data_IF_543663277547
#
_entry.id   IF_543663277547
#
_cell.length_a   1.000
_cell.length_b   1.000
_cell.length_c   1.000
_cell.angle_alpha   90.00
_cell.angle_beta   90.00
_cell.angle_gamma   90.00
#
_symmetry.space_group_name_H-M   'P 1'
#
loop_
_entity.id
_entity.type
_entity.pdbx_description
1 polymer ?
#
# COMPACT_ATOMS: atom_id res chain seq x y z
N UNK A 1 19.22 -12.55 18.24
CA UNK A 1 19.99 -13.88 18.33
C UNK A 1 21.00 -13.62 17.29
N UNK A 2 22.32 -13.69 17.34
CA UNK A 2 23.58 -13.62 16.24
C UNK A 2 23.10 -14.84 15.54
N UNK A 3 22.99 -14.94 14.22
CA UNK A 3 23.20 -16.02 13.70
C UNK A 3 24.70 -15.59 12.74
N UNK A 4 25.59 -16.45 12.33
CA UNK A 4 26.46 -16.52 11.64
C UNK A 4 26.21 -17.10 10.24
N UNK A 5 26.67 -16.16 9.28
CA UNK A 5 26.47 -16.66 7.80
C UNK A 5 27.78 -16.29 7.06
N UNK A 6 27.94 -17.55 6.47
CA UNK A 6 29.35 -17.56 5.90
C UNK A 6 29.10 -17.26 4.36
N UNK A 7 29.19 -16.38 3.81
CA UNK A 7 29.13 -15.63 2.44
C UNK A 7 30.64 -15.30 2.10
N UNK A 8 31.48 -15.99 1.13
CA UNK A 8 32.41 -15.99 0.35
C UNK A 8 33.71 -15.79 1.60
N UNK A 9 33.43 -16.77 2.21
CA UNK A 9 34.90 -16.73 3.49
C UNK A 9 34.76 -16.04 4.40
N UNK A 10 34.09 -15.09 4.59
CA UNK A 10 33.78 -14.20 5.34
C UNK A 10 32.37 -13.93 6.71
N UNK A 11 32.60 -14.46 7.69
CA UNK A 11 31.71 -14.53 8.94
C UNK A 11 30.89 -12.94 8.83
N UNK A 12 29.64 -12.72 8.45
CA UNK A 12 28.48 -11.52 8.45
C UNK A 12 27.85 -11.90 9.33
N UNK A 13 27.49 -11.32 10.55
CA UNK A 13 27.53 -11.03 12.03
C UNK A 13 25.74 -10.51 11.99
N UNK A 14 24.98 -10.87 11.19
CA UNK A 14 23.23 -10.13 11.20
C UNK A 14 23.12 -9.86 12.59
N UNK A 15 22.75 -8.59 13.25
CA UNK A 15 21.89 -7.75 14.17
C UNK A 15 20.79 -8.04 13.46
N UNK A 16 19.94 -9.23 13.86
CA UNK A 16 18.07 -9.49 14.22
C UNK A 16 17.76 -8.42 14.97
N UNK A 17 17.11 -7.60 14.62
CA UNK A 17 16.47 -6.49 15.44
C UNK A 17 15.25 -7.21 16.07
N UNK A 18 15.40 -7.26 17.34
CA UNK A 18 13.95 -8.55 18.22
C UNK A 18 12.87 -7.86 17.87
N UNK A 19 12.17 -8.49 16.50
CA UNK A 19 10.78 -8.53 16.66
C UNK A 19 10.16 -9.15 16.98
N UNK A 20 9.34 -9.81 17.69
CA UNK A 20 8.45 -11.06 17.51
C UNK A 20 7.78 -11.26 15.62
N UNK A 21 8.61 -11.56 14.84
CA UNK A 21 7.91 -11.78 13.40
C UNK A 21 7.75 -13.24 13.74
N UNK A 22 6.06 -13.29 14.06
CA UNK A 22 5.51 -14.71 13.76
C UNK A 22 4.64 -14.49 13.13
N UNK A 23 5.03 -13.80 11.99
CA UNK A 23 4.16 -13.54 10.63
C UNK A 23 4.61 -13.04 9.68
N UNK A 24 3.82 -13.52 8.42
CA UNK A 24 4.42 -12.87 6.88
C UNK A 24 3.10 -12.69 6.32
N UNK A 25 3.34 -12.15 5.36
CA UNK A 25 2.57 -11.46 3.90
C UNK A 25 2.22 -12.36 2.95
N UNK A 26 1.48 -12.35 1.77
CA UNK A 26 1.49 -12.56 -0.09
C UNK A 26 0.75 -11.41 -0.51
N UNK A 27 1.41 -10.80 -0.94
CA UNK A 27 1.04 -10.10 -2.39
C UNK A 27 0.70 -10.70 -3.47
N UNK A 28 -0.62 -10.54 -4.35
CA UNK A 28 -0.18 -10.73 -5.59
C UNK A 28 -1.02 -9.86 -6.30
N UNK A 29 0.16 -9.62 -7.41
CA UNK A 29 0.02 -7.97 -8.36
C UNK A 29 -1.47 -8.45 -9.53
N UNK A 30 -2.25 -8.02 -9.69
CA UNK A 30 -2.84 -8.10 -10.93
C UNK A 30 -2.92 -6.94 -11.80
N UNK A 31 -2.08 -6.80 -12.94
CA UNK A 31 -2.16 -5.29 -13.72
C UNK A 31 -3.37 -5.45 -14.57
N UNK A 32 -4.05 -6.05 -14.72
CA UNK A 32 -5.07 -6.22 -15.59
C UNK A 32 -6.06 -4.31 -15.42
N UNK A 33 -5.79 -3.74 -16.46
CA UNK A 33 -7.01 -2.88 -16.23
C UNK A 33 -8.18 -2.84 -17.73
N UNK A 34 -9.20 -2.37 -17.47
CA UNK A 34 -9.96 -2.10 -18.93
C UNK A 34 -9.46 -1.02 -19.02
N UNK A 35 -9.20 0.33 -18.62
CA UNK A 35 -8.76 1.28 -18.94
C UNK A 35 -7.84 2.07 -18.04
N UNK A 36 -6.99 2.59 -18.68
CA UNK A 36 -5.90 3.43 -17.47
C UNK A 36 -6.16 4.52 -17.37
N UNK A 37 -6.12 4.98 -15.57
CA UNK A 37 -6.50 6.15 -15.10
C UNK A 37 -5.11 7.30 -15.99
N UNK A 38 -5.33 8.36 -16.31
CA UNK A 38 -4.21 9.47 -16.01
C UNK A 38 -2.84 9.82 -15.74
N UNK A 39 -3.20 9.81 -13.98
CA UNK A 39 -2.51 9.73 -13.43
C UNK A 39 -1.92 8.70 -12.34
N UNK A 40 -2.31 7.43 -12.95
CA UNK A 40 -1.61 6.08 -12.28
C UNK A 40 -0.47 5.92 -13.13
N UNK A 41 0.50 5.78 -12.29
CA UNK A 41 2.19 5.32 -12.60
C UNK A 41 2.45 3.83 -12.75
N UNK A 42 1.43 3.26 -11.74
CA UNK A 42 1.29 1.65 -11.56
C UNK A 42 1.74 0.42 -12.82
N UNK A 43 2.37 -0.42 -12.64
CA UNK A 43 2.55 -1.16 -13.31
C UNK A 43 0.68 -1.66 -14.15
N UNK A 44 0.39 -1.42 -15.52
CA UNK A 44 -0.95 -2.31 -15.56
C UNK A 44 -0.91 -2.31 -17.42
N UNK A 45 -1.48 -3.21 -17.77
CA UNK A 45 -1.97 -3.53 -18.98
C UNK A 45 -3.69 -4.02 -19.28
N UNK A 46 -3.78 -3.32 -20.72
CA UNK A 46 -5.17 -3.67 -20.95
C UNK A 46 -5.59 -5.29 -21.62
N UNK A 47 -4.47 -5.95 -21.93
CA UNK A 47 -4.24 -7.35 -22.58
C UNK A 47 -5.17 -8.18 -21.64
N UNK A 48 -6.41 -7.88 -20.95
CA UNK A 48 -7.18 -8.97 -20.57
C UNK A 48 -7.52 -10.32 -21.31
N UNK A 49 -6.88 -10.61 -22.35
CA UNK A 49 -6.87 -12.02 -23.25
C UNK A 49 -5.78 -12.97 -22.54
N UNK A 50 -5.07 -12.07 -21.85
CA UNK A 50 -3.68 -13.57 -20.83
C UNK A 50 -4.20 -13.30 -19.61
N UNK A 51 -5.29 -13.56 -19.37
CA UNK A 51 -5.72 -13.33 -17.56
C UNK A 51 -5.31 -15.35 -17.75
N UNK A 52 -5.71 -16.23 -18.27
CA UNK A 52 -5.72 -17.43 -17.98
C UNK A 52 -4.23 -17.76 -17.89
N UNK A 53 -3.84 -17.47 -18.74
CA UNK A 53 -1.73 -17.66 -18.40
C UNK A 53 -1.38 -17.06 -17.80
N UNK A 54 -1.59 -15.74 -17.47
CA UNK A 54 -1.03 -14.93 -15.89
C UNK A 54 -1.46 -15.62 -14.78
N UNK A 55 -2.99 -16.18 -14.89
CA UNK A 55 -3.08 -16.66 -13.62
C UNK A 55 -2.10 -18.25 -12.95
N UNK A 56 -2.25 -18.51 -14.28
CA UNK A 56 -1.27 -20.21 -14.51
C UNK A 56 0.15 -19.71 -14.03
N UNK A 57 0.48 -18.88 -14.44
CA UNK A 57 1.83 -18.44 -14.03
C UNK A 57 2.00 -18.26 -13.09
N UNK A 58 1.05 -17.20 -12.06
CA UNK A 58 1.10 -16.84 -10.99
C UNK A 58 0.64 -18.00 -9.91
N UNK A 59 0.19 -18.89 -10.40
CA UNK A 59 0.01 -20.14 -9.52
C UNK A 59 1.15 -21.06 -9.54
N UNK A 60 1.80 -21.11 -10.87
CA UNK A 60 3.15 -21.92 -10.83
C UNK A 60 4.35 -21.12 -9.83
N UNK A 61 4.14 -19.62 -9.88
CA UNK A 61 5.05 -18.98 -8.95
C UNK A 61 4.97 -18.99 -7.32
N UNK A 62 3.81 -19.40 -7.12
CA UNK A 62 3.47 -19.61 -5.36
C UNK A 62 3.78 -20.62 -5.18
N UNK A 63 4.13 -21.49 -6.20
CA UNK A 63 4.09 -23.29 -5.96
C UNK A 63 6.00 -22.99 -5.82
N UNK A 64 6.72 -22.31 -6.62
CA UNK A 64 8.08 -22.39 -7.02
C UNK A 64 9.02 -21.42 -6.10
N UNK A 65 7.69 -20.52 -5.39
CA UNK A 65 8.41 -20.10 -4.32
C UNK A 65 8.14 -20.04 -3.12
N UNK A 66 7.71 -21.25 -2.56
CA UNK A 66 6.90 -22.00 -1.43
C UNK A 66 7.96 -21.13 -0.47
N UNK A 67 9.56 -21.44 -0.33
CA UNK A 67 10.40 -21.83 0.75
C UNK A 67 10.87 -20.62 0.26
N UNK A 68 10.48 -19.54 0.15
CA UNK A 68 11.45 -17.68 0.28
C UNK A 68 10.90 -17.26 1.74
N UNK A 69 9.40 -17.38 1.83
CA UNK A 69 9.60 -16.90 3.30
C UNK A 69 10.01 -17.76 4.28
N UNK A 70 10.22 -16.92 5.49
CA UNK A 70 10.76 -17.84 6.88
C UNK A 70 9.60 -18.97 7.03
N UNK A 71 10.02 -19.56 8.04
CA UNK A 71 8.70 -20.32 8.28
C UNK A 71 8.22 -19.77 9.60
N UNK A 72 7.33 -19.19 8.77
CA UNK A 72 6.36 -18.21 9.79
C UNK A 72 4.75 -17.89 9.09
N UNK A 73 3.75 -18.35 9.73
CA UNK A 73 2.61 -18.39 9.44
C UNK A 73 2.08 -16.92 8.26
N UNK A 74 1.88 -17.11 7.59
CA UNK A 74 0.90 -16.16 6.56
C UNK A 74 -0.28 -15.82 7.06
N UNK A 75 -0.09 -14.37 7.58
CA UNK A 75 -1.40 -13.97 8.15
C UNK A 75 -2.22 -13.26 7.49
N UNK A 76 -1.47 -12.75 6.50
CA UNK A 76 -2.43 -11.61 5.16
C UNK A 76 -1.59 -11.99 4.23
N UNK A 77 -3.29 -11.83 3.29
CA UNK A 77 -3.13 -11.99 1.14
C UNK A 77 -3.79 -10.60 0.86
N UNK A 78 -2.79 -9.99 0.15
CA UNK A 78 -3.38 -8.93 -0.73
C UNK A 78 -3.28 -8.99 -1.72
N UNK A 79 -4.22 -8.79 -2.33
CA UNK A 79 -4.27 -8.69 -3.92
C UNK A 79 -5.03 -7.64 -4.64
N UNK A 80 -4.19 -6.84 -5.28
CA UNK A 80 -4.04 -5.66 -5.82
C UNK A 80 -3.00 -5.10 -7.44
N UNK A 81 -2.98 -4.14 -7.17
CA UNK A 81 -2.51 -3.65 -8.17
C UNK A 81 -3.18 -2.78 -9.66
N UNK A 82 -2.94 -3.32 -10.75
CA UNK A 82 -4.43 -2.48 -11.95
C UNK A 82 -5.95 -2.52 -10.86
N UNK A 83 -6.18 -3.97 -11.57
CA UNK A 83 -8.13 -3.89 -10.86
C UNK A 83 -7.67 -5.39 -10.98
N UNK A 84 -7.78 -6.02 -9.91
CA UNK A 84 -8.23 -7.14 -9.43
C UNK A 84 -9.84 -7.99 -9.64
N UNK A 85 -10.79 -6.75 -9.53
CA UNK A 85 -12.30 -7.29 -10.05
C UNK A 85 -12.01 -7.27 -11.57
N UNK A 86 -11.38 -7.08 -12.09
CA UNK A 86 -11.57 -7.74 -13.59
C UNK A 86 -11.53 -9.07 -14.05
N UNK A 87 -10.52 -9.76 -12.60
CA UNK A 87 -10.13 -11.33 -13.11
C UNK A 87 -11.86 -11.53 -13.55
N UNK A 88 -12.11 -12.56 -14.35
CA UNK A 88 -12.57 -13.44 -14.47
C UNK A 88 -13.23 -14.12 -13.14
N UNK A 89 -14.56 -14.69 -12.77
CA UNK A 89 -15.08 -15.54 -11.91
C UNK A 89 -14.00 -16.47 -11.39
N UNK A 90 -13.84 -17.43 -12.65
CA UNK A 90 -12.99 -18.25 -12.74
C UNK A 90 -11.44 -18.48 -11.86
N UNK A 91 -11.13 -17.23 -12.62
CA UNK A 91 -9.73 -17.13 -12.31
C UNK A 91 -9.42 -16.37 -11.03
N UNK A 92 -10.34 -15.45 -10.62
CA UNK A 92 -10.01 -14.82 -8.88
C UNK A 92 -10.59 -16.05 -8.16
N UNK A 93 -11.70 -16.97 -8.38
CA UNK A 93 -11.70 -18.16 -7.95
C UNK A 93 -10.42 -19.37 -7.51
N UNK A 94 -10.24 -19.33 -8.48
CA UNK A 94 -8.71 -20.34 -8.91
C UNK A 94 -7.65 -19.58 -7.96
N UNK A 95 -7.47 -18.15 -8.29
CA UNK A 95 -6.15 -17.24 -7.22
C UNK A 95 -6.18 -17.66 -5.66
N UNK A 96 -7.57 -17.16 -5.78
CA UNK A 96 -8.05 -17.03 -4.10
C UNK A 96 -7.92 -18.12 -3.42
N UNK A 97 -8.55 -19.00 -3.81
CA UNK A 97 -8.97 -20.64 -3.37
C UNK A 97 -7.21 -20.88 -3.12
N UNK A 98 -6.06 -20.90 -4.01
CA UNK A 98 -4.88 -21.44 -3.71
C UNK A 98 -4.45 -20.38 -2.96
N UNK A 99 -4.23 -19.15 -2.69
CA UNK A 99 -3.50 -18.49 -1.93
C UNK A 99 -3.93 -18.62 -0.65
N UNK A 100 -5.35 -18.81 -0.14
CA UNK A 100 -5.65 -19.14 0.86
C UNK A 100 -5.28 -20.58 1.27
N UNK A 101 -5.43 -21.36 0.76
CA UNK A 101 -4.51 -23.18 0.97
C UNK A 101 -3.10 -22.62 1.58
N UNK A 102 -2.33 -22.24 0.42
CA UNK A 102 -0.93 -21.28 0.80
C UNK A 102 -0.88 -20.96 2.64
N UNK A 103 -1.45 -19.96 2.51
CA UNK A 103 -1.96 -19.49 3.82
C UNK A 103 -2.08 -20.35 5.07
N UNK A 104 -2.98 -21.14 4.79
CA UNK A 104 -3.24 -21.99 5.87
C UNK A 104 -4.25 -21.16 7.01
N UNK A 105 -3.95 -21.53 7.97
CA UNK A 105 -5.22 -21.96 9.43
C UNK A 105 -4.67 -20.05 9.91
N UNK A 106 -3.87 -19.46 9.79
CA UNK A 106 -3.62 -18.36 10.47
C UNK A 106 -3.76 -17.43 9.75
N UNK A 107 -4.01 -17.19 8.22
CA UNK A 107 -4.75 -15.96 7.48
C UNK A 107 -5.69 -15.04 8.43
N UNK A 108 -5.17 -13.93 8.87
CA UNK A 108 -6.45 -13.02 9.56
C UNK A 108 -6.89 -11.51 8.68
N UNK A 109 -6.16 -11.49 7.93
CA UNK A 109 -6.84 -10.63 6.69
C UNK A 109 -6.49 -10.90 5.47
N UNK A 110 -7.32 -11.04 4.73
CA UNK A 110 -7.80 -11.50 2.58
C UNK A 110 -8.28 -10.07 2.03
N UNK A 111 -7.40 -9.67 2.12
CA UNK A 111 -7.44 -7.93 0.76
C UNK A 111 -7.92 -7.96 -0.74
N UNK A 112 -8.61 -7.62 -1.40
CA UNK A 112 -9.06 -7.42 -2.32
C UNK A 112 -9.16 -5.93 -3.12
N UNK A 113 -8.44 -5.61 -4.64
CA UNK A 113 -8.60 -4.01 -4.89
C UNK A 113 -9.83 -4.26 -5.68
N UNK A 114 -10.66 -3.71 -5.31
CA UNK A 114 -12.01 -3.34 -6.41
C UNK A 114 -12.40 -1.68 -7.27
N UNK A 115 -12.84 -2.29 -8.14
CA UNK A 115 -13.57 -0.58 -8.78
C UNK A 115 -14.40 -0.69 -8.32
N UNK A 116 -15.46 0.64 -8.01
CA UNK A 116 -17.11 0.33 -7.35
C UNK A 116 -17.73 0.26 -8.23
N UNK A 117 -17.53 0.05 -10.18
CA UNK A 117 -18.43 -0.05 -10.48
C UNK A 117 -18.60 -1.81 -11.27
N UNK A 118 -17.75 -2.24 -10.81
CA UNK A 118 -17.39 -3.80 -10.56
C UNK A 118 -18.21 -4.05 -9.71
N UNK A 119 -18.07 -3.77 -8.23
CA UNK A 119 -18.51 -4.16 -7.18
C UNK A 119 -20.09 -4.93 -7.32
N UNK A 120 -20.92 -5.80 -8.02
CA UNK A 120 -21.97 -6.33 -8.29
C UNK A 120 -22.32 -7.24 -7.11
N UNK A 121 -23.52 -7.60 -6.89
CA UNK A 121 -24.02 -8.24 -5.71
C UNK A 121 -23.57 -9.67 -6.14
N UNK A 122 -23.59 -10.32 -7.18
CA UNK A 122 -22.66 -11.38 -7.18
C UNK A 122 -21.15 -11.28 -6.93
N UNK A 123 -20.37 -10.44 -7.98
CA UNK A 123 -19.26 -10.31 -7.31
C UNK A 123 -18.88 -10.18 -5.74
N UNK A 124 -19.61 -9.40 -5.16
CA UNK A 124 -19.16 -9.52 -3.84
C UNK A 124 -19.89 -10.85 -2.96
N UNK A 125 -21.02 -11.45 -2.92
CA UNK A 125 -21.12 -12.89 -2.42
C UNK A 125 -20.11 -13.96 -3.14
N UNK A 126 -19.40 -13.52 -4.39
CA UNK A 126 -18.38 -14.58 -4.83
C UNK A 126 -17.10 -14.17 -3.73
N UNK A 127 -16.85 -12.71 -3.67
CA UNK A 127 -15.19 -12.33 -2.50
C UNK A 127 -15.92 -12.99 -1.15
N UNK A 128 -16.84 -12.52 -0.76
CA UNK A 128 -16.94 -13.59 0.53
C UNK A 128 -16.78 -14.79 0.79
N UNK A 129 -17.83 -15.61 -0.18
CA UNK A 129 -17.80 -17.29 -0.46
C UNK A 129 -16.07 -17.41 -0.50
N UNK A 130 -15.22 -16.66 -1.20
CA UNK A 130 -13.70 -17.40 -1.32
C UNK A 130 -12.93 -17.24 -0.14
N UNK A 131 -13.78 -16.00 1.10
CA UNK A 131 -13.03 -15.92 2.06
C UNK A 131 -12.02 -14.78 2.28
N UNK A 132 -12.52 -13.62 1.49
CA UNK A 132 -12.40 -12.08 1.68
C UNK A 132 -12.91 -11.55 2.52
N UNK A 133 -12.16 -10.92 3.16
CA UNK A 133 -12.93 -10.05 4.69
C UNK A 133 -12.53 -8.95 4.52
N UNK A 134 -12.10 -7.86 3.72
CA UNK A 134 -11.12 -6.88 3.40
C UNK A 134 -11.58 -6.27 1.78
N UNK A 135 -12.47 -5.35 1.60
CA UNK A 135 -12.09 -5.16 0.25
C UNK A 135 -11.76 -3.30 0.56
N UNK A 136 -10.55 -3.07 -0.84
CA UNK A 136 -9.74 -1.48 -0.87
C UNK A 136 -10.82 -1.48 -2.10
N UNK A 137 -11.52 0.07 -1.87
CA UNK A 137 -12.27 0.49 -3.29
C UNK A 137 -11.64 1.67 -3.90
N UNK A 138 -11.45 2.01 -4.92
CA UNK A 138 -10.42 3.26 -5.05
C UNK A 138 -12.25 4.48 -5.45
N UNK A 139 -12.53 5.20 -4.50
CA UNK A 139 -13.40 5.80 -4.72
C UNK A 139 -13.15 7.27 -5.41
N UNK A 140 -11.51 7.69 -5.38
CA UNK A 140 -10.79 8.98 -5.69
C UNK A 140 -11.40 10.02 -5.24
N UNK A 141 -12.63 10.33 -5.55
CA UNK A 141 -13.57 11.72 -5.54
C UNK A 141 -14.91 11.28 -5.62
N UNK A 142 -15.88 12.38 -5.13
CA UNK A 142 -17.60 11.92 -5.55
C UNK A 142 -17.69 13.03 -6.28
N UNK A 143 -17.14 14.15 -6.75
CA UNK A 143 -17.28 14.72 -8.16
C UNK A 143 -17.23 13.71 -9.23
N UNK A 144 -17.95 13.75 -10.17
CA UNK A 144 -18.47 12.76 -11.45
C UNK A 144 -17.74 13.73 -12.28
N UNK A 145 -17.62 15.22 -12.12
CA UNK A 145 -16.16 15.85 -13.09
C UNK A 145 -14.89 15.37 -12.78
N UNK A 146 -14.65 15.26 -11.87
CA UNK A 146 -13.18 14.83 -11.56
C UNK A 146 -12.95 13.71 -11.69
N UNK A 147 -14.07 12.90 -11.91
CA UNK A 147 -14.03 11.42 -11.78
C UNK A 147 -13.38 11.09 -13.79
N UNK A 148 -14.23 12.15 -14.11
CA UNK A 148 -14.40 11.98 -15.36
C UNK A 148 -13.00 12.35 -16.33
N UNK A 149 -12.09 13.83 -15.43
CA UNK A 149 -10.82 14.44 -15.57
C UNK A 149 -10.05 13.03 -15.97
N UNK A 150 -9.72 11.93 -14.37
CA UNK A 150 -8.77 10.91 -14.10
C UNK A 150 -9.19 10.01 -15.34
N UNK A 151 -10.21 10.02 -15.58
CA UNK A 151 -10.55 8.51 -16.58
C UNK A 151 -11.25 7.64 -15.93
N UNK A 152 -11.61 7.58 -14.87
CA UNK A 152 -12.43 6.53 -14.19
C UNK A 152 -13.68 5.97 -14.71
N UNK A 153 -13.99 5.16 -14.67
CA UNK A 153 -15.14 4.69 -15.20
C UNK A 153 -16.44 4.46 -14.20
N UNK A 154 -16.36 4.63 -12.90
CA UNK A 154 -17.37 4.50 -12.37
C UNK A 154 -17.91 5.78 -11.88
N UNK A 155 -19.21 6.07 -11.66
CA UNK A 155 -20.20 7.82 -11.13
C UNK A 155 -19.63 7.66 -9.91
N UNK A 156 -19.96 8.79 -8.97
CA UNK A 156 -20.01 9.08 -7.54
C UNK A 156 -20.71 8.22 -6.78
N UNK A 157 -22.11 8.21 -7.30
CA UNK A 157 -23.24 6.92 -7.20
C UNK A 157 -22.96 5.70 -6.10
N UNK A 158 -22.17 5.02 -7.45
CA UNK A 158 -21.32 3.99 -7.40
C UNK A 158 -20.78 3.04 -6.33
N UNK A 159 -20.11 4.05 -5.65
CA UNK A 159 -19.22 3.76 -4.39
C UNK A 159 -20.36 3.74 -3.23
N UNK A 160 -21.46 4.38 -3.38
CA UNK A 160 -22.47 4.06 -2.24
C UNK A 160 -23.48 2.29 -2.60
N UNK A 161 -23.87 2.35 -3.99
CA UNK A 161 -23.82 0.90 -3.93
C UNK A 161 -22.67 0.10 -3.83
N UNK A 162 -21.95 -0.12 -4.01
CA UNK A 162 -20.78 -0.69 -3.89
C UNK A 162 -20.41 -1.34 -2.50
N UNK A 163 -20.77 -0.51 -1.45
CA UNK A 163 -20.76 -0.25 0.13
C UNK A 163 -22.07 -0.97 0.43
N UNK A 164 -22.87 -1.24 0.00
CA UNK A 164 -23.92 -1.52 -0.05
C UNK A 164 -24.00 -3.02 -0.38
N UNK A 165 -23.89 -3.20 -1.39
CA UNK A 165 -23.49 -4.56 -1.94
C UNK A 165 -22.39 -5.67 -1.36
N UNK A 166 -21.49 -5.11 -0.91
CA UNK A 166 -20.65 -5.93 0.26
C UNK A 166 -21.07 -6.01 1.77
N UNK A 167 -21.81 -4.66 1.78
CA UNK A 167 -22.39 -5.31 3.25
C UNK A 167 -23.30 -6.67 3.39
N UNK A 168 -24.68 -6.25 2.55
CA UNK A 168 -25.02 -7.29 1.96
C UNK A 168 -25.00 -8.64 1.69
N UNK A 169 -23.63 -9.24 0.96
CA UNK A 169 -23.00 -10.11 1.07
C UNK A 169 -22.01 -10.74 2.33
N UNK A 170 -21.72 -10.12 3.14
CA UNK A 170 -21.22 -9.68 4.59
C UNK A 170 -19.60 -9.41 4.91
N UNK A 171 -19.63 -8.49 4.21
CA UNK A 171 -18.04 -7.91 3.89
C UNK A 171 -18.34 -6.68 4.51
N UNK A 172 -17.78 -6.81 6.17
CA UNK A 172 -17.42 -5.17 6.91
C UNK A 172 -17.09 -4.62 6.60
N UNK A 173 -15.53 -4.86 6.59
CA UNK A 173 -13.74 -4.18 6.45
C UNK A 173 -13.60 -3.63 5.11
N UNK A 174 -14.74 -2.53 5.06
CA UNK A 174 -14.27 -2.04 3.23
C UNK A 174 -13.47 -0.18 4.02
N UNK A 175 -12.71 -0.35 3.32
CA UNK A 175 -11.47 0.63 2.77
C UNK A 175 -12.05 1.72 1.39
N UNK A 176 -11.89 2.64 1.62
CA UNK A 176 -11.92 3.87 0.17
C UNK A 176 -10.97 4.59 0.09
N UNK A 177 -10.62 4.64 -1.06
CA UNK A 177 -8.90 5.66 -1.89
C UNK A 177 -9.79 7.16 -1.74
N UNK A 178 -9.24 7.86 -1.20
CA UNK A 178 -9.61 9.47 -2.14
C UNK A 178 -8.43 9.93 -2.69
N UNK A 179 -8.61 11.18 -3.16
CA UNK A 179 -7.52 11.69 -3.81
C UNK A 179 -7.62 13.55 -3.72
N UNK A 180 -7.25 13.85 -3.54
CA UNK A 180 -6.92 15.64 -2.69
C UNK A 180 -5.61 16.31 -4.26
N UNK A 181 -6.14 17.46 -4.18
CA UNK A 181 -5.11 18.15 -4.67
C UNK A 181 -5.27 17.91 -6.38
N UNK A 182 -6.35 17.93 -6.81
CA UNK A 182 -6.82 18.09 -8.27
C UNK A 182 -6.61 19.56 -8.89
N UNK A 183 -6.27 19.65 -10.14
CA UNK A 183 -6.20 20.95 -10.57
C UNK A 183 -7.50 21.96 -10.22
N UNK A 184 -7.19 23.11 -9.70
CA UNK A 184 -7.83 23.97 -9.55
C UNK A 184 -9.35 23.97 -8.17
N UNK A 185 -8.74 22.61 -7.64
CA UNK A 185 -9.63 22.17 -6.50
C UNK A 185 -8.99 23.03 -5.30
N UNK A 186 -10.54 23.27 -4.61
CA UNK A 186 -10.46 24.24 -3.18
C UNK A 186 -10.72 23.22 -2.46
N UNK A 187 -10.07 23.96 -1.20
CA UNK A 187 -10.69 23.26 0.76
C UNK A 187 -11.70 22.76 0.54
N UNK A 188 -12.99 23.46 -0.02
CA UNK A 188 -14.59 23.64 0.05
C UNK A 188 -15.10 22.35 -1.17
N UNK A 189 -14.25 21.96 -1.97
CA UNK A 189 -14.35 21.03 -2.95
C UNK A 189 -14.24 19.44 -2.11
N UNK A 190 -12.78 19.85 -1.83
CA UNK A 190 -12.21 18.67 -0.82
C UNK A 190 -13.25 18.24 0.20
N UNK A 191 -13.39 19.37 1.01
CA UNK A 191 -14.44 18.94 1.95
C UNK A 191 -15.89 18.38 1.24
N UNK A 192 -16.35 18.08 0.22
CA UNK A 192 -17.19 18.17 -0.15
C UNK A 192 -17.62 16.19 -0.75
N UNK A 193 -15.77 16.22 -0.84
CA UNK A 193 -15.37 14.56 -1.10
C UNK A 193 -15.64 14.09 0.39
N UNK A 194 -15.06 14.40 1.71
CA UNK A 194 -14.90 13.70 2.65
C UNK A 194 -15.94 13.79 3.88
N UNK A 195 -17.05 14.32 3.23
CA UNK A 195 -18.87 14.60 4.00
C UNK A 195 -19.20 13.35 3.80
N UNK A 196 -19.17 12.54 2.27
CA UNK A 196 -19.90 11.53 1.84
C UNK A 196 -18.96 10.54 1.75
N UNK A 197 -17.44 10.64 2.23
CA UNK A 197 -17.00 9.40 2.73
C UNK A 197 -17.01 9.25 3.83
N UNK A 198 -17.41 10.04 5.01
CA UNK A 198 -17.62 9.00 6.26
C UNK A 198 -19.16 9.30 6.64
N UNK A 199 -20.19 9.48 5.61
CA UNK A 199 -21.50 9.19 5.78
C UNK A 199 -21.60 7.88 5.34
N UNK A 200 -20.69 7.51 4.25
CA UNK A 200 -20.95 5.88 4.17
C UNK A 200 -20.70 4.79 5.50
N UNK A 201 -19.76 5.37 6.20
CA UNK A 201 -19.04 4.27 7.82
C UNK A 201 -18.46 3.80 7.51
N UNK A 202 -17.56 3.71 6.36
CA UNK A 202 -16.58 2.70 6.02
C UNK A 202 -15.05 2.24 7.33
N UNK A 203 -14.91 1.55 7.54
CA UNK A 203 -13.71 1.18 8.38
C UNK A 203 -12.84 1.64 8.10
N UNK A 204 -12.07 2.16 6.91
CA UNK A 204 -11.06 2.82 6.23
C UNK A 204 -11.31 3.76 5.69
N UNK A 205 -10.10 4.83 5.31
CA UNK A 205 -10.08 5.41 4.27
C UNK A 205 -8.86 5.82 3.83
N UNK A 206 -8.21 5.53 2.68
CA UNK A 206 -6.72 6.25 2.50
C UNK A 206 -7.28 7.70 1.57
N UNK A 207 -6.33 8.86 2.11
CA UNK A 207 -6.27 9.67 1.01
C UNK A 207 -5.11 10.19 1.03
N UNK A 208 -4.61 9.93 -0.15
CA UNK A 208 -3.10 10.91 -1.38
C UNK A 208 -3.64 11.91 -1.85
N UNK A 209 -2.71 13.23 -1.78
CA UNK A 209 -2.44 13.87 -2.50
C UNK A 209 -2.06 13.55 -4.53
N UNK A 210 -2.66 14.01 -5.32
CA UNK A 210 -2.73 13.54 -6.93
C UNK A 210 -1.28 13.78 -7.27
N UNK A 211 -0.58 13.00 -7.30
CA UNK A 211 1.14 13.24 -7.77
C UNK A 211 0.66 13.10 -9.76
N UNK A 212 1.97 14.23 -9.54
CA UNK A 212 2.05 14.26 -11.43
C UNK A 212 3.66 12.88 -11.72
N UNK A 213 3.51 12.10 -11.89
CA UNK A 213 4.50 11.47 -12.40
C UNK A 213 4.74 11.45 -13.59
N UNK A 214 6.26 11.84 -13.72
CA UNK A 214 6.91 11.54 -15.29
C UNK A 214 6.11 9.91 -16.08
N UNK A 215 5.81 10.54 -17.23
CA UNK A 215 5.48 9.41 -17.99
C UNK A 215 3.85 9.16 -18.17
N UNK A 216 3.43 9.88 -17.28
CA UNK A 216 2.09 9.51 -17.49
C UNK A 216 1.41 10.78 -18.28
N UNK A 217 -0.02 10.56 -18.99
CA UNK A 217 -0.81 11.32 -19.41
C UNK A 217 -1.55 12.95 -18.36
N UNK A 218 -0.93 12.80 -17.34
CA UNK A 218 -1.42 14.41 -16.17
C UNK A 218 -0.21 14.72 -16.48
N UNK A 219 0.38 14.14 -16.31
CA UNK A 219 2.37 14.78 -15.75
C UNK A 219 2.06 15.99 -17.36
N UNK A 220 1.91 14.92 -18.85
CA UNK A 220 2.02 15.77 -19.98
C UNK A 220 1.40 17.00 -20.37
N UNK A 221 -0.17 16.93 -19.32
CA UNK A 221 -1.05 18.08 -19.69
C UNK A 221 -0.29 19.17 -18.74
N UNK A 222 0.51 18.41 -17.28
CA UNK A 222 1.35 20.04 -16.67
C UNK A 222 2.32 20.55 -17.33
N UNK A 223 3.35 19.63 -18.22
CA UNK A 223 4.08 20.02 -19.02
C UNK A 223 3.88 21.31 -20.15
N UNK A 224 2.42 21.08 -20.37
CA UNK A 224 2.13 21.64 -21.78
C UNK A 224 1.30 22.89 -21.15
N UNK A 225 1.55 23.08 -19.80
CA UNK A 225 0.74 24.20 -19.01
C UNK A 225 -1.04 24.10 -19.24
N UNK A 226 -1.10 23.10 -19.93
CA UNK A 226 -3.06 22.84 -19.80
C UNK A 226 -3.25 22.88 -18.60
N UNK A 227 -2.89 22.26 -17.46
CA UNK A 227 -2.94 22.53 -15.92
C UNK A 227 -2.49 22.96 -15.08
N UNK A 228 -2.45 23.10 -14.10
CA UNK A 228 -1.31 23.60 -13.08
C UNK A 228 -2.12 22.47 -11.82
N UNK A 229 -0.66 22.64 -10.92
CA UNK A 229 -0.75 22.13 -9.45
C UNK A 229 -1.23 23.11 -8.80
N UNK A 230 -1.99 22.83 -7.58
CA UNK A 230 -2.35 23.87 -6.49
C UNK A 230 -1.23 24.22 -5.59
N UNK A 231 -1.32 25.64 -5.22
CA UNK A 231 -0.09 25.41 -4.51
C UNK A 231 -0.01 24.77 -2.50
N UNK A 232 1.47 24.34 -2.45
CA UNK A 232 1.45 24.02 -1.56
C UNK A 232 0.90 24.17 -0.15
N UNK A 233 0.56 25.66 -0.03
CA UNK A 233 -0.80 26.16 1.17
C UNK A 233 -2.03 25.79 1.06
N UNK A 234 -2.12 25.58 -0.10
CA UNK A 234 -3.71 24.88 -0.30
C UNK A 234 -3.53 23.19 0.00
N UNK A 235 -2.46 22.76 -0.47
CA UNK A 235 -2.36 20.77 -0.46
C UNK A 235 -2.13 20.76 0.84
N UNK A 236 -1.67 21.86 2.20
CA UNK A 236 -1.70 21.95 3.34
C UNK A 236 -2.46 21.90 4.05
N UNK A 237 -3.34 22.91 3.90
CA UNK A 237 -4.54 23.18 4.47
C UNK A 237 -5.87 21.86 4.18
N UNK A 238 -5.53 20.93 2.76
CA UNK A 238 -6.20 20.30 2.70
C UNK A 238 -6.21 19.19 3.27
N UNK A 239 -4.86 18.80 3.66
CA UNK A 239 -4.22 17.60 4.24
C UNK A 239 -3.95 18.17 5.73
N UNK A 240 -4.47 18.99 6.91
CA UNK A 240 -4.81 19.54 7.68
C UNK A 240 -6.20 19.72 8.00
N UNK A 241 -7.34 19.69 7.28
CA UNK A 241 -8.65 19.61 7.06
C UNK A 241 -8.94 17.88 7.16
N UNK A 242 -8.32 16.99 6.48
CA UNK A 242 -8.52 15.81 6.29
C UNK A 242 -8.30 14.98 7.83
N UNK A 243 -7.45 15.84 8.35
CA UNK A 243 -6.70 15.06 9.28
C UNK A 243 -8.10 15.65 10.81
N UNK A 244 -8.15 17.11 10.30
CA UNK A 244 -9.44 17.09 11.36
C UNK A 244 -10.42 16.40 11.63
N UNK A 245 -11.33 16.42 10.16
CA UNK A 245 -12.33 15.90 9.70
C UNK A 245 -12.15 14.49 10.22
N UNK A 246 -11.75 13.47 9.84
CA UNK A 246 -11.52 12.05 10.10
C UNK A 246 -11.55 11.93 11.51
N UNK A 247 -10.15 12.44 12.29
CA UNK A 247 -9.89 12.47 13.64
C UNK A 247 -11.49 12.51 14.84
N UNK A 248 -12.10 13.65 14.19
CA UNK A 248 -13.12 14.36 14.92
C UNK A 248 -14.43 13.49 14.74
N UNK A 249 -14.23 12.25 13.47
CA UNK A 249 -15.27 11.11 13.26
C UNK A 249 -15.13 9.97 13.97
N UNK A 250 -13.95 10.21 14.29
CA UNK A 250 -13.53 8.84 15.66
C UNK A 250 -12.50 7.77 14.70
N UNK A 251 -11.90 8.66 13.42
CA UNK A 251 -10.91 7.61 12.50
C UNK A 251 -9.19 7.94 13.62
N UNK A 252 -8.33 7.08 13.67
CA UNK A 252 -7.20 7.15 13.79
C UNK A 252 -6.57 7.50 13.08
N UNK A 253 -5.73 8.52 12.70
CA UNK A 253 -4.59 8.53 11.98
C UNK A 253 -3.55 7.79 12.25
N UNK A 254 -3.17 6.68 11.35
CA UNK A 254 -2.21 5.38 12.06
C UNK A 254 -1.03 5.62 11.22
N UNK A 255 -1.00 5.79 10.26
CA UNK A 255 0.34 6.41 9.33
C UNK A 255 0.07 7.86 8.04
N UNK A 256 0.61 7.80 7.62
CA UNK A 256 0.64 9.15 6.51
C UNK A 256 -0.26 9.74 6.10
N UNK A 257 -0.75 8.58 5.29
CA UNK A 257 -1.94 8.97 4.15
C UNK A 257 -3.32 7.68 4.76
N UNK A 258 -3.10 7.26 5.83
CA UNK A 258 -4.28 6.00 6.05
C UNK A 258 -4.98 6.27 7.10
N UNK A 259 -6.33 6.11 7.46
CA UNK A 259 -7.02 6.76 8.76
C UNK A 259 -7.61 5.25 8.48
N UNK A 260 -7.96 4.83 10.02
CA UNK A 260 -9.05 3.30 10.41
C UNK A 260 -9.84 3.98 11.61
N UNK A 261 -11.17 3.03 11.61
CA UNK A 261 -11.76 3.49 12.66
C UNK A 261 -10.77 2.22 13.90
N UNK A 262 -10.75 2.54 15.27
CA UNK A 262 -10.08 1.20 16.33
C UNK A 262 -10.52 -0.03 16.00
N UNK A 263 -9.23 -0.75 15.73
CA UNK A 263 -9.56 -2.23 15.46
C UNK A 263 -9.37 -2.70 13.57
N UNK A 264 -9.43 -1.43 12.50
CA UNK A 264 -9.23 -1.36 11.57
C UNK A 264 -8.22 -1.39 10.64
N UNK A 265 -7.27 -0.69 11.14
CA UNK A 265 -5.70 -0.80 10.14
C UNK A 265 -5.89 -1.88 9.39
N UNK A 266 -5.82 -1.57 8.12
CA UNK A 266 -4.99 -2.78 7.00
C UNK A 266 -3.66 -3.12 8.09
N UNK A 267 -3.71 -4.48 8.34
CA UNK A 267 -2.70 -5.40 8.43
C UNK A 267 -1.75 -5.58 7.41
N UNK A 268 -2.41 -5.84 6.15
CA UNK A 268 -0.93 -5.73 5.54
C UNK A 268 -0.32 -4.90 4.94
N UNK A 269 -0.80 -3.48 4.82
CA UNK A 269 -0.01 -2.28 4.46
C UNK A 269 0.56 -2.42 5.74
N UNK A 270 0.34 -2.24 6.87
CA UNK A 270 0.65 -2.00 8.22
C UNK A 270 2.29 -3.19 8.35
N UNK A 271 2.12 -4.30 7.82
CA UNK A 271 3.47 -5.38 7.71
C UNK A 271 4.70 -4.25 6.99
N UNK A 272 4.04 -3.67 5.91
CA UNK A 272 5.10 -3.29 5.15
C UNK A 272 6.07 -1.96 6.07
N UNK A 273 5.86 -0.96 7.05
CA UNK A 273 6.02 -0.43 7.61
C UNK A 273 6.64 -0.95 9.18
N UNK A 274 6.14 -2.19 8.85
CA UNK A 274 6.83 -2.91 10.39
C UNK A 274 7.20 -4.16 9.60
N UNK A 275 8.37 -3.93 8.19
CA UNK A 275 9.43 -4.62 7.63
C UNK A 275 9.12 -6.17 8.16
N UNK A 276 8.15 -6.61 8.07
CA UNK A 276 7.76 -7.82 7.93
C UNK A 276 7.92 -8.55 6.80
N UNK A 277 8.10 -9.63 6.75
CA UNK A 277 8.20 -10.64 5.41
C UNK A 277 7.55 -11.18 4.61
N UNK A 278 7.33 -10.86 3.78
CA UNK A 278 6.20 -11.05 2.21
C UNK A 278 6.53 -11.03 0.77
N UNK A 279 5.73 -12.19 0.40
CA UNK A 279 6.00 -12.92 -0.92
C UNK A 279 5.64 -12.25 -2.15
N UNK A 280 5.64 -11.08 -2.46
CA UNK A 280 5.19 -10.85 -3.84
C UNK A 280 5.24 -11.87 -5.32
N UNK A 281 3.94 -12.06 -5.78
CA UNK A 281 3.74 -12.41 -6.84
C UNK A 281 3.00 -11.76 -7.64
N UNK A 282 3.29 -12.14 -8.91
CA UNK A 282 2.76 -11.73 -10.60
C UNK A 282 3.99 -10.84 -11.09
N UNK A 283 3.68 -9.91 -12.03
CA UNK A 283 4.39 -9.43 -13.14
C UNK A 283 4.88 -7.81 -12.51
N UNK A 284 5.59 -7.31 -12.20
CA UNK A 284 6.10 -5.95 -11.22
C UNK A 284 6.10 -6.10 -9.31
N UNK A 285 5.56 -7.47 -9.55
CA UNK A 285 5.88 -7.69 -8.18
C UNK A 285 7.27 -7.77 -6.81
N UNK A 286 6.80 -7.02 -6.00
CA UNK A 286 8.29 -7.22 -5.25
C UNK A 286 8.11 -8.18 -3.45
N UNK A 287 9.05 -8.79 -3.52
CA UNK A 287 8.93 -9.39 -2.33
C UNK A 287 10.62 -9.16 -1.29
N UNK A 288 10.28 -9.40 -0.24
CA UNK A 288 10.93 -8.90 1.16
C UNK A 288 10.96 -10.40 1.87
N UNK A 289 12.90 -10.56 2.46
CA UNK A 289 12.46 -11.49 3.43
C UNK A 289 13.47 -11.40 4.56
N UNK A 290 13.49 -10.24 5.23
CA UNK A 290 14.50 -9.65 5.81
C UNK A 290 16.25 -9.12 5.39
N UNK A 291 16.57 -10.30 4.43
CA UNK A 291 17.95 -10.13 4.16
C UNK A 291 17.94 -9.54 2.61
N UNK A 292 16.79 -9.60 2.16
CA UNK A 292 16.97 -9.64 0.77
C UNK A 292 15.39 -8.74 0.15
N UNK A 293 15.44 -8.31 -1.10
CA UNK A 293 14.42 -7.89 -1.44
C UNK A 293 14.54 -8.76 -3.49
N UNK A 294 13.71 -9.01 -3.81
CA UNK A 294 13.44 -9.29 -5.39
C UNK A 294 12.02 -8.34 -5.90
N UNK A 295 12.00 -8.75 -7.70
CA UNK A 295 11.02 -7.83 -7.86
C UNK A 295 11.00 -8.73 -9.24
N UNK A 296 9.90 -8.82 -9.94
CA UNK A 296 9.60 -9.32 -10.94
C UNK A 296 9.90 -8.74 -12.22
N UNK A 297 9.40 -9.28 -13.16
CA UNK A 297 9.47 -8.63 -14.48
C UNK A 297 8.67 -8.03 -14.52
N UNK A 298 8.14 -6.58 -15.24
CA UNK A 298 7.63 -6.00 -15.41
C UNK A 298 6.35 -6.53 -16.49
N UNK A 299 7.15 -6.75 -17.59
CA UNK A 299 6.54 -7.14 -18.74
C UNK A 299 5.32 -8.82 -18.60
N UNK A 300 4.22 -8.71 -19.21
CA UNK A 300 3.25 -9.22 -18.76
C UNK A 300 3.56 -10.61 -19.30
N UNK A 301 4.21 -9.99 -20.67
CA UNK A 301 4.12 -11.93 -21.98
C UNK A 301 5.52 -12.12 -20.88
N UNK A 302 6.39 -11.66 -20.85
CA UNK A 302 7.77 -12.34 -20.19
C UNK A 302 7.18 -13.21 -18.32
N UNK A 303 6.62 -12.56 -18.00
CA UNK A 303 6.09 -12.89 -16.55
C UNK A 303 4.98 -14.66 -17.33
N UNK A 304 4.52 -14.95 -17.94
CA UNK A 304 3.63 -15.57 -18.64
C UNK A 304 4.49 -16.55 -19.00
N UNK A 305 5.07 -16.22 -19.98
CA UNK A 305 6.06 -17.63 -20.60
C UNK A 305 6.75 -18.39 -19.51
N UNK A 306 7.21 -17.73 -17.70
CA UNK A 306 7.49 -18.63 -16.59
C UNK A 306 9.42 -18.57 -16.63
N UNK A 307 9.75 -18.23 -17.79
CA UNK A 307 11.17 -18.53 -18.20
C UNK A 307 11.72 -17.13 -17.27
N UNK A 308 12.72 -17.27 -16.18
CA UNK A 308 13.17 -16.22 -15.28
C UNK A 308 12.67 -15.08 -14.82
N UNK A 309 11.80 -14.90 -14.43
CA UNK A 309 10.42 -14.47 -13.73
C UNK A 309 10.89 -13.20 -12.49
N UNK A 310 12.33 -13.58 -12.19
CA UNK A 310 13.00 -12.59 -11.38
C UNK A 310 13.91 -11.42 -12.08
N UNK A 311 13.42 -10.40 -12.03
CA UNK A 311 14.10 -9.29 -12.81
C UNK A 311 15.46 -8.93 -12.19
N UNK A 312 15.72 -8.87 -10.58
CA UNK A 312 16.70 -9.02 -9.83
C UNK A 312 16.49 -8.88 -8.46
N UNK A 313 17.30 -8.77 -7.91
CA UNK A 313 17.60 -8.88 -6.12
C UNK A 313 18.72 -8.33 -5.58
N UNK A 314 18.43 -7.87 -4.57
CA UNK A 314 19.50 -6.49 -3.55
C UNK A 314 19.22 -7.66 -2.57
N UNK A 315 20.80 -7.47 -2.16
CA UNK A 315 20.81 -8.35 -0.80
C UNK A 315 21.05 -6.95 0.12
N UNK A 316 20.58 -6.97 1.37
CA UNK A 316 20.54 -5.74 2.41
C UNK A 316 21.27 -5.72 3.29
N UNK A 317 22.19 -4.79 3.01
CA UNK A 317 23.59 -4.67 4.66
C UNK A 317 22.90 -4.28 5.57
N UNK A 318 23.94 -3.78 6.74
CA UNK A 318 23.20 -2.84 7.96
C UNK A 318 22.66 -1.64 7.26
N UNK A 319 23.41 -0.85 6.46
CA UNK A 319 23.04 0.31 6.64
C UNK A 319 21.44 0.70 5.44
N UNK A 320 21.11 -0.51 4.57
CA UNK A 320 20.15 -0.51 3.93
C UNK A 320 19.29 -1.09 4.89
N UNK A 321 19.37 -1.86 6.04
CA UNK A 321 18.47 -1.74 6.91
C UNK A 321 18.22 -0.88 7.61
N UNK A 322 19.26 -0.01 8.13
CA UNK A 322 18.63 0.92 8.59
C UNK A 322 17.69 2.47 8.47
N UNK A 323 18.10 1.94 7.16
CA UNK A 323 17.38 2.83 6.06
C UNK A 323 16.17 3.12 5.66
N UNK A 324 15.78 1.56 5.51
CA UNK A 324 14.36 1.47 5.13
C UNK A 324 13.49 1.24 6.56
N UNK A 325 14.29 0.88 8.09
CA UNK A 325 13.75 1.27 9.11
C UNK A 325 13.36 2.90 9.51
N UNK A 326 14.36 3.72 8.83
CA UNK A 326 14.15 5.40 9.18
C UNK A 326 12.61 5.70 7.95
N UNK A 327 12.75 5.02 7.07
CA UNK A 327 11.75 5.38 6.21
C UNK A 327 10.30 4.81 5.88
N UNK A 328 10.30 3.18 6.86
CA UNK A 328 9.28 2.95 7.21
C UNK A 328 8.63 3.44 8.07
N UNK A 329 9.14 3.09 9.66
CA UNK A 329 8.94 3.32 10.77
C UNK A 329 8.32 4.74 10.96
N UNK A 330 8.84 5.69 9.95
CA UNK A 330 8.44 7.13 10.39
C UNK A 330 7.22 7.78 9.93
N UNK A 331 6.47 6.55 9.12
CA UNK A 331 5.96 6.95 8.59
C UNK A 331 4.57 6.54 9.01
N UNK A 332 4.70 5.77 9.94
CA UNK A 332 3.74 5.37 11.43
C UNK A 332 3.68 6.17 12.32
N UNK A 333 2.16 6.25 13.00
CA UNK A 333 1.67 7.14 13.92
C UNK A 333 3.41 6.37 15.55
N UNK A 334 3.60 5.54 15.65
CA UNK A 334 4.14 4.48 16.13
C UNK A 334 5.68 5.23 15.99
N UNK A 335 6.02 5.75 15.20
CA UNK A 335 7.51 6.06 14.98
C UNK A 335 8.65 4.90 14.87
N UNK A 336 9.86 5.66 15.18
CA UNK A 336 11.21 4.63 15.32
C UNK A 336 10.98 4.05 17.25
N UNK A 337 11.33 3.18 17.50
CA UNK A 337 11.49 2.39 19.08
C UNK A 337 13.23 2.82 18.97
N UNK A 338 13.53 3.52 19.65
CA UNK A 338 14.82 3.68 19.71
C UNK A 338 15.51 3.10 20.47
N UNK A 339 15.16 1.91 21.22
CA UNK A 339 15.51 1.64 22.69
C UNK A 339 15.94 -0.21 21.34
N UNK A 340 15.34 -0.49 20.31
CA UNK A 340 15.75 -1.22 19.44
C UNK A 340 16.94 -1.26 18.34
N UNK A 341 17.53 0.14 18.10
CA UNK A 341 18.35 0.14 17.65
C UNK A 341 19.57 -0.42 18.26
N UNK A 342 20.74 -0.46 16.98
CA UNK A 342 22.14 -0.81 17.81
C UNK A 342 22.60 0.41 18.66
N UNK A 343 23.75 0.35 19.33
CA UNK A 343 24.20 1.81 19.84
C UNK A 343 24.80 2.72 18.71
N UNK A 344 25.30 2.15 17.61
CA UNK A 344 25.87 3.04 16.81
C UNK A 344 24.97 3.66 15.82
N UNK A 345 23.75 2.86 15.66
CA UNK A 345 22.68 3.43 14.87
C UNK A 345 22.23 4.69 15.67
N UNK A 346 21.51 4.38 16.97
CA UNK A 346 21.24 5.19 18.03
C UNK A 346 22.14 6.64 18.37
N UNK A 347 23.19 6.51 18.08
CA UNK A 347 24.13 7.80 18.03
C UNK A 347 24.26 8.46 16.92
N UNK A 348 24.08 7.80 15.68
CA UNK A 348 23.74 8.48 14.09
C UNK A 348 22.20 9.26 14.26
N UNK A 349 21.47 8.24 14.66
CA UNK A 349 20.10 8.97 14.23
C UNK A 349 19.90 10.49 15.44
N UNK A 350 20.01 10.30 16.62
CA UNK A 350 19.88 11.11 17.76
C UNK A 350 20.50 12.40 17.05
N UNK A 351 21.92 12.45 16.67
CA UNK A 351 22.82 12.85 16.23
C UNK A 351 22.15 13.97 14.71
N UNK A 352 21.86 13.37 14.05
CA UNK A 352 20.95 13.61 12.98
C UNK A 352 19.44 14.42 12.84
N UNK A 353 18.86 13.71 14.14
CA UNK A 353 17.16 13.85 14.49
C UNK A 353 17.53 15.83 14.98
N UNK A 354 18.32 16.11 15.62
CA UNK A 354 18.56 16.92 16.34
C UNK A 354 18.10 18.37 16.02
N UNK A 355 18.18 18.56 14.06
CA UNK A 355 17.71 20.12 13.92
C UNK A 355 16.39 19.88 13.29
N UNK A 356 15.87 18.30 12.92
CA UNK A 356 14.25 18.09 12.90
C UNK A 356 13.46 18.66 14.16
N UNK A 357 14.09 18.12 15.36
CA UNK A 357 13.38 18.67 16.39
C UNK A 357 13.88 19.49 16.88
N UNK A 358 14.61 20.49 16.93
CA UNK A 358 14.37 22.09 16.98
C UNK A 358 13.42 22.87 16.29
N UNK A 359 13.77 22.20 15.29
CA UNK A 359 12.51 22.59 14.25
C UNK A 359 11.20 22.27 14.50
N UNK A 360 10.77 21.65 15.32
CA UNK A 360 9.68 21.00 15.99
C UNK A 360 8.65 20.21 14.46
N UNK A 361 9.90 19.35 13.87
CA UNK A 361 9.35 18.54 12.96
C UNK A 361 9.27 17.11 12.98
N UNK A 362 10.13 16.55 14.35
CA UNK A 362 10.30 15.42 14.78
C UNK A 362 10.36 15.86 16.53
N UNK A 363 9.75 14.45 16.95
CA UNK A 363 9.76 14.56 18.58
C UNK A 363 10.17 13.02 18.97
N UNK A 364 10.85 13.06 19.99
CA UNK A 364 10.71 11.80 21.28
C UNK A 364 10.05 12.20 22.40
N UNK A 365 9.00 10.98 22.59
CA UNK A 365 8.11 10.49 23.49
C UNK A 365 7.97 9.02 23.78
N UNK A 366 7.93 8.97 24.36
CA UNK A 366 8.29 7.55 25.44
C UNK A 366 9.30 6.42 24.47
N UNK A 367 10.64 7.04 24.73
CA UNK A 367 11.52 6.51 23.40
C UNK A 367 11.22 6.34 22.32
N UNK A 368 10.66 6.72 21.36
CA UNK A 368 10.06 6.91 19.99
C UNK A 368 10.43 7.88 19.43
N UNK A 369 11.13 7.89 18.82
CA UNK A 369 11.36 9.17 17.51
C UNK A 369 10.03 9.74 16.63
N UNK A 370 8.89 10.18 16.84
CA UNK A 370 7.80 10.34 15.46
C UNK A 370 8.29 11.69 15.05
N UNK A 371 7.59 11.80 13.95
CA UNK A 371 6.89 13.19 12.90
C UNK A 371 5.96 13.68 14.19
N UNK A 372 6.00 15.22 13.82
CA UNK A 372 5.13 15.92 14.73
C UNK A 372 3.69 15.95 13.50
N UNK A 373 3.04 16.56 13.86
CA UNK A 373 1.85 17.23 12.92
C UNK A 373 2.81 17.82 11.79
N UNK A 374 3.32 19.17 11.96
CA UNK A 374 4.39 19.74 10.98
C UNK A 374 5.40 19.04 10.15
N UNK A 375 5.69 18.08 10.79
CA UNK A 375 6.86 17.37 9.92
C UNK A 375 6.09 16.31 9.24
N UNK A 376 4.80 16.20 9.52
CA UNK A 376 4.35 14.85 8.77
C UNK A 376 3.97 15.74 7.12
N UNK A 377 3.80 16.67 6.75
CA UNK A 377 3.95 17.60 5.46
C UNK A 377 5.02 17.13 4.33
N UNK A 378 5.97 17.39 5.38
CA UNK A 378 7.30 17.25 4.57
C UNK A 378 8.04 16.23 5.13
N UNK A 379 7.39 14.90 5.40
CA UNK A 379 8.17 13.46 5.70
C UNK A 379 9.33 13.30 4.97
N UNK A 380 9.12 13.21 3.98
CA UNK A 380 10.05 12.48 2.64
C UNK A 380 11.59 13.43 3.12
N UNK A 381 10.81 15.03 3.48
CA UNK A 381 12.50 15.68 3.41
C UNK A 381 12.80 15.13 4.90
N UNK A 382 12.28 15.00 5.93
CA UNK A 382 12.92 15.35 7.11
C UNK A 382 13.43 13.78 7.12
N UNK A 383 12.87 12.26 6.45
CA UNK A 383 13.38 10.99 6.36
C UNK A 383 15.09 11.38 5.83
N UNK A 384 14.95 12.08 4.85
CA UNK A 384 16.63 12.15 3.98
C UNK A 384 17.36 12.42 4.85
N UNK A 385 17.11 13.45 5.58
CA UNK A 385 18.11 14.21 7.03
C UNK A 385 18.58 12.76 7.77
N UNK A 386 17.41 11.64 7.35
CA UNK A 386 17.96 10.96 8.49
C UNK A 386 18.57 9.60 8.07
N UNK A 387 18.66 8.97 6.36
CA UNK A 387 19.26 8.18 6.43
C UNK A 387 21.16 8.19 6.11
N UNK A 388 21.15 6.57 6.20
CA UNK A 388 23.01 7.00 5.56
C UNK A 388 23.30 7.19 4.01
#
# INVERSE_FOLDING_TARGET
MTFPFVFDGKYVYLHFYNHELSMSGIYAHIPFCKSRCIYCGFYSTTLLSLQDEYVDAMLRELDDRRDYLPDEPVTTIYIGGGTPSMLSSHNLSRLCLRLKDFAGKSLEEFTVECNPDDITPELASLLYSLGVNRVSMGAQTFSDERLAFIHRRHKAYQVKEAVVNLRNAGIRNISIDLMFGFPDETVENWKSDIEPALSLGVQHISAYSLMYEEGTPLYKLLEEGKIKEISEDVSLEMYETLITLLTQAGYEHYEISNFALPGYRSKHNSSYWKRIPYLGIGAAAHSYNLTSRQWNVSDVKLYTKGDNIIEDCELLDNIEQYNDLITTALRTREGIDIDSLSETDKLFLTKAANKSIEQGNLIIENNHLHLTRKGLFISDAVMVELIR
#
